data_IF_698099561177
#
_entry.id   IF_698099561177
#
_cell.length_a   1.000
_cell.length_b   1.000
_cell.length_c   1.000
_cell.angle_alpha   90.00
_cell.angle_beta   90.00
_cell.angle_gamma   90.00
#
_symmetry.space_group_name_H-M   'P 1'
#
loop_
_entity.id
_entity.type
_entity.pdbx_description
1 polymer ?
#
# COMPACT_ATOMS: atom_id res chain seq x y z
N UNK A 1 8.32 -8.80 28.15
CA UNK A 1 6.92 -7.94 28.18
C UNK A 1 7.71 -6.52 27.05
N UNK A 2 8.60 -5.65 28.37
CA UNK A 2 9.16 -4.48 27.25
C UNK A 2 9.75 -4.75 26.02
N UNK A 3 10.66 -5.68 25.70
CA UNK A 3 10.92 -5.45 24.89
C UNK A 3 10.27 -5.81 23.02
N UNK A 4 9.16 -6.85 23.26
CA UNK A 4 7.92 -6.93 22.10
C UNK A 4 7.51 -5.47 21.98
N UNK A 5 6.91 -5.21 23.17
CA UNK A 5 6.27 -3.70 22.89
C UNK A 5 6.78 -2.46 22.55
N UNK A 6 8.22 -2.51 22.92
CA UNK A 6 9.37 -1.68 22.22
C UNK A 6 9.36 -2.11 20.35
N UNK A 7 9.24 -3.25 19.99
CA UNK A 7 9.43 -3.59 18.66
C UNK A 7 8.00 -3.77 17.92
N UNK A 8 6.41 -3.61 18.70
CA UNK A 8 5.55 -3.99 17.85
C UNK A 8 5.33 -3.41 17.12
N UNK A 9 5.66 -2.07 16.72
CA UNK A 9 5.15 -1.07 15.69
C UNK A 9 6.02 -1.34 14.44
N UNK A 10 7.36 -2.11 14.72
CA UNK A 10 7.96 -2.31 12.94
C UNK A 10 8.32 -3.57 13.20
N UNK A 11 7.49 -4.52 13.80
CA UNK A 11 7.06 -5.57 13.92
C UNK A 11 5.81 -5.93 12.69
N UNK A 12 4.85 -5.21 13.03
CA UNK A 12 3.89 -4.86 12.34
C UNK A 12 3.92 -4.16 10.64
N UNK A 13 4.80 -3.35 11.15
CA UNK A 13 5.23 -3.07 9.50
C UNK A 13 6.01 -4.12 8.33
N UNK A 14 6.84 -4.86 9.39
CA UNK A 14 7.33 -6.05 8.24
C UNK A 14 6.71 -6.78 8.18
N UNK A 15 5.47 -7.21 8.67
CA UNK A 15 4.60 -7.83 8.08
C UNK A 15 3.84 -7.57 7.14
N UNK A 16 3.06 -5.95 7.45
CA UNK A 16 2.51 -5.36 6.45
C UNK A 16 3.02 -5.61 5.03
N UNK A 17 4.35 -5.24 5.03
CA UNK A 17 5.08 -5.12 3.74
C UNK A 17 5.48 -6.23 3.18
N UNK A 18 5.50 -7.46 4.05
CA UNK A 18 5.23 -8.14 3.65
C UNK A 18 4.03 -9.45 2.84
N UNK A 19 2.99 -8.83 3.74
CA UNK A 19 1.80 -9.06 3.44
C UNK A 19 0.69 -8.63 2.43
N UNK A 20 0.85 -7.18 2.62
CA UNK A 20 0.36 -6.35 1.81
C UNK A 20 -1.68 -6.13 2.49
N UNK A 21 -1.75 -6.83 3.65
CA UNK A 21 -2.57 -7.11 4.68
C UNK A 21 -2.09 -6.56 5.57
N UNK A 22 -3.12 -5.44 6.49
CA UNK A 22 -3.19 -5.48 7.67
C UNK A 22 -3.49 -5.83 8.82
N UNK A 23 -4.66 -6.66 8.42
CA UNK A 23 -5.47 -7.65 9.31
C UNK A 23 -4.43 -8.48 9.35
N UNK A 24 -3.88 -9.35 8.44
CA UNK A 24 -3.11 -10.38 8.44
C UNK A 24 -1.48 -9.79 8.85
N UNK A 25 -0.92 -8.62 8.67
CA UNK A 25 -0.09 -8.35 9.93
C UNK A 25 -0.15 -8.37 11.03
N UNK A 26 -1.61 -7.95 11.46
CA UNK A 26 -1.58 -7.67 13.29
C UNK A 26 -2.15 -9.14 13.53
N UNK A 27 -2.24 -9.87 12.72
CA UNK A 27 -2.56 -11.58 13.57
C UNK A 27 -1.35 -12.11 13.48
N UNK A 28 -0.22 -11.76 12.35
CA UNK A 28 1.12 -12.14 12.54
C UNK A 28 1.91 -11.96 13.60
N UNK A 29 1.81 -10.79 13.87
CA UNK A 29 2.32 -10.25 15.26
C UNK A 29 1.67 -11.03 16.16
N UNK A 30 0.31 -10.81 16.47
CA UNK A 30 0.09 -11.44 17.52
C UNK A 30 -0.15 -12.68 17.97
N UNK A 31 0.54 -13.68 16.52
CA UNK A 31 1.15 -15.08 16.46
C UNK A 31 2.38 -14.91 17.45
N UNK A 32 3.35 -13.80 16.94
CA UNK A 32 4.59 -13.54 17.22
C UNK A 32 4.98 -13.51 18.55
N UNK A 33 3.73 -13.04 19.41
CA UNK A 33 3.86 -12.15 20.52
C UNK A 33 3.08 -13.69 21.29
N UNK A 34 2.23 -14.51 21.26
CA UNK A 34 2.44 -15.82 21.74
C UNK A 34 3.49 -16.47 22.06
N UNK A 35 4.30 -16.84 20.54
CA UNK A 35 5.42 -17.24 20.80
C UNK A 35 6.59 -16.67 21.78
N UNK A 36 6.97 -15.50 21.75
CA UNK A 36 7.75 -14.85 22.52
C UNK A 36 7.20 -15.17 23.85
N UNK A 37 6.09 -15.15 24.36
CA UNK A 37 5.41 -15.33 25.86
C UNK A 37 5.90 -16.87 26.36
N UNK A 38 6.16 -17.81 25.15
CA UNK A 38 6.39 -19.07 25.54
C UNK A 38 7.33 -19.68 25.64
N UNK A 39 8.10 -18.84 25.00
CA UNK A 39 9.64 -18.73 24.76
C UNK A 39 10.68 -18.19 25.80
N UNK A 40 11.74 -18.89 26.20
CA UNK A 40 12.76 -18.47 27.44
C UNK A 40 13.56 -17.41 27.14
N UNK A 41 12.81 -16.08 27.07
CA UNK A 41 13.84 -15.02 26.94
C UNK A 41 15.19 -14.77 27.18
N UNK A 42 15.72 -16.32 28.72
CA UNK A 42 17.44 -15.79 29.03
C UNK A 42 18.27 -16.88 27.98
N UNK A 43 17.47 -17.60 27.03
CA UNK A 43 18.06 -18.29 26.22
C UNK A 43 18.26 -17.10 24.99
N UNK A 44 17.56 -16.25 24.80
CA UNK A 44 17.50 -15.70 23.66
C UNK A 44 18.71 -14.32 23.25
N UNK A 45 19.82 -14.91 22.74
CA UNK A 45 20.70 -13.20 23.07
C UNK A 45 20.44 -12.44 22.23
N UNK A 46 19.43 -11.99 21.60
CA UNK A 46 19.39 -11.31 20.61
C UNK A 46 17.78 -10.96 20.70
N UNK A 47 17.30 -10.43 21.10
CA UNK A 47 15.28 -10.53 21.52
C UNK A 47 14.83 -10.00 20.02
N UNK A 48 15.29 -9.26 19.25
CA UNK A 48 15.02 -8.13 18.16
C UNK A 48 14.97 -9.00 16.85
N UNK A 49 16.56 -10.19 16.62
CA UNK A 49 16.79 -10.50 15.84
C UNK A 49 16.16 -11.71 15.73
N UNK A 50 15.53 -12.10 16.81
CA UNK A 50 14.45 -13.25 17.12
C UNK A 50 13.14 -13.43 16.74
N UNK A 51 12.47 -12.22 17.10
CA UNK A 51 11.45 -11.48 16.80
C UNK A 51 11.22 -10.82 15.14
N UNK A 52 12.11 -10.42 14.29
CA UNK A 52 12.22 -10.28 13.08
C UNK A 52 12.09 -11.82 12.42
N UNK A 53 13.10 -12.37 13.14
CA UNK A 53 12.86 -13.84 12.31
C UNK A 53 11.42 -14.79 12.51
N UNK A 54 11.03 -14.72 13.38
CA UNK A 54 9.82 -14.76 13.92
C UNK A 54 8.73 -14.67 12.96
N UNK A 55 8.76 -13.14 13.01
CA UNK A 55 7.56 -12.84 12.34
C UNK A 55 7.81 -12.47 10.72
N UNK A 56 8.89 -12.81 10.44
CA UNK A 56 8.91 -12.99 8.75
C UNK A 56 8.73 -14.30 8.21
N UNK A 57 8.68 -15.56 9.33
CA UNK A 57 8.56 -16.61 8.84
C UNK A 57 7.15 -16.65 9.08
N UNK A 58 6.69 -16.57 9.96
CA UNK A 58 5.33 -16.49 9.95
C UNK A 58 4.49 -15.87 8.61
N UNK A 59 5.05 -14.70 8.78
CA UNK A 59 4.51 -14.17 6.97
C UNK A 59 4.57 -14.74 5.63
N UNK A 60 6.04 -15.60 5.78
CA UNK A 60 6.46 -16.71 4.95
C UNK A 60 5.50 -17.94 4.42
N UNK A 61 5.09 -17.99 5.51
CA UNK A 61 4.27 -19.43 5.46
C UNK A 61 2.43 -18.85 5.27
N UNK A 62 2.54 -17.35 5.81
CA UNK A 62 0.89 -17.26 5.50
C UNK A 62 0.89 -16.99 3.93
N UNK A 63 2.09 -16.38 2.95
CA UNK A 63 2.62 -16.09 1.56
C UNK A 63 2.45 -17.41 0.59
N UNK A 64 3.03 -18.46 1.43
CA UNK A 64 2.63 -19.69 1.08
C UNK A 64 1.60 -20.36 0.66
N UNK A 65 0.57 -20.05 1.73
CA UNK A 65 -0.77 -20.44 1.84
C UNK A 65 -1.76 -19.70 1.20
N UNK A 66 -1.80 -18.54 0.86
CA UNK A 66 -2.43 -17.40 0.34
C UNK A 66 -2.00 -17.92 -1.23
N UNK A 67 -0.91 -18.37 -1.81
CA UNK A 67 -0.79 -18.39 -2.85
C UNK A 67 -1.63 -19.53 -3.46
N UNK A 68 -1.47 -20.51 -2.48
CA UNK A 68 -1.76 -22.48 -2.88
C UNK A 68 -3.18 -21.78 -2.98
N UNK A 69 -4.09 -20.93 -2.25
CA UNK A 69 -5.04 -21.00 -2.84
C UNK A 69 -5.85 -19.82 -3.55
N UNK A 70 -4.78 -19.12 -3.91
CA UNK A 70 -4.73 -17.88 -4.99
C UNK A 70 -4.83 -19.06 -5.98
N UNK A 71 -3.77 -19.47 -6.64
CA UNK A 71 -3.89 -20.65 -7.85
C UNK A 71 -5.46 -21.13 -8.00
N UNK A 72 -5.69 -21.27 -6.71
CA UNK A 72 -7.51 -22.10 -6.94
C UNK A 72 -8.99 -21.14 -6.50
N UNK A 73 -8.47 -19.84 -6.77
CA UNK A 73 -9.42 -19.05 -6.83
C UNK A 73 -9.38 -17.83 -7.49
N UNK A 74 -9.86 -17.03 -8.64
CA UNK A 74 -10.05 -15.86 -9.59
C UNK A 74 -10.29 -14.78 -8.68
N UNK A 75 -9.25 -14.70 -7.98
CA UNK A 75 -9.96 -13.03 -7.26
C UNK A 75 -8.66 -12.03 -6.90
N UNK A 76 -10.11 -10.91 -7.56
CA UNK A 76 -8.87 -9.91 -7.08
C UNK A 76 -7.51 -9.78 -6.20
N UNK A 77 -6.48 -9.28 -6.18
CA UNK A 77 -5.15 -9.28 -4.80
C UNK A 77 -5.42 -7.40 -5.23
N UNK A 78 -5.51 -6.42 -4.05
CA UNK A 78 -4.61 -5.39 -3.70
C UNK A 78 -4.45 -4.99 -2.49
N UNK A 79 -3.20 -4.40 -2.37
CA UNK A 79 -2.97 -4.22 -0.68
C UNK A 79 -3.70 -3.62 0.03
N UNK A 80 -4.16 -3.79 1.06
CA UNK A 80 -5.02 -2.51 2.28
C UNK A 80 -4.46 -1.43 2.08
N UNK A 81 -5.00 -0.08 1.86
CA UNK A 81 -4.71 0.86 1.68
C UNK A 81 -4.41 1.61 3.45
N UNK A 82 -3.90 2.64 3.83
CA UNK A 82 -3.03 2.92 5.20
C UNK A 82 -3.35 4.48 5.18
N UNK A 83 -4.25 5.36 5.90
CA UNK A 83 -4.06 6.56 5.99
C UNK A 83 -2.78 6.79 6.47
N UNK A 84 -1.73 7.94 6.37
CA UNK A 84 -0.65 8.66 6.95
C UNK A 84 -0.49 9.03 8.26
N UNK A 85 0.29 8.05 8.82
CA UNK A 85 0.32 8.27 10.34
C UNK A 85 -0.02 6.73 10.95
N UNK A 86 -0.64 5.93 10.18
CA UNK A 86 -0.67 4.25 10.91
C UNK A 86 0.83 3.71 11.23
N UNK A 87 0.26 3.63 12.40
CA UNK A 87 1.99 2.63 13.31
C UNK A 87 2.32 1.37 11.98
N UNK A 88 1.80 1.12 11.46
CA UNK A 88 2.24 -0.06 10.30
C UNK A 88 2.78 0.57 9.20
N UNK A 89 2.53 2.11 8.85
CA UNK A 89 3.93 2.30 7.96
C UNK A 89 5.32 2.63 8.01
N UNK A 90 5.65 2.59 9.84
CA UNK A 90 6.34 2.44 10.55
C UNK A 90 7.43 3.86 9.93
N UNK A 91 8.77 3.51 10.68
CA UNK A 91 9.39 4.83 10.24
C UNK A 91 10.27 5.37 9.01
N UNK A 92 9.46 6.05 8.47
CA UNK A 92 10.17 6.47 6.92
C UNK A 92 11.53 7.35 6.97
N UNK A 93 12.58 7.11 7.54
CA UNK A 93 13.84 7.84 7.80
C UNK A 93 14.49 8.13 6.17
N UNK A 94 14.15 6.91 5.06
CA UNK A 94 14.69 7.12 3.84
C UNK A 94 13.91 7.03 3.10
N UNK A 95 14.23 7.61 1.93
CA UNK A 95 13.28 7.62 0.54
C UNK A 95 12.99 6.00 -0.05
N UNK A 96 13.67 5.29 0.51
CA UNK A 96 13.73 3.74 0.14
C UNK A 96 12.47 2.99 1.01
N UNK A 97 12.47 3.40 1.99
CA UNK A 97 11.83 3.16 3.35
C UNK A 97 10.13 3.71 2.89
N UNK A 98 10.34 5.09 2.58
CA UNK A 98 8.88 5.47 2.22
C UNK A 98 8.07 4.74 1.36
N UNK A 99 8.86 4.38 -0.07
CA UNK A 99 8.75 4.48 -1.14
C UNK A 99 8.79 2.68 -0.93
N UNK A 100 8.96 2.17 -0.23
CA UNK A 100 8.64 0.21 -0.18
C UNK A 100 7.11 -0.29 0.75
N UNK A 101 6.49 0.89 1.04
CA UNK A 101 4.82 0.99 1.37
C UNK A 101 3.96 1.59 0.42
N UNK A 102 4.81 2.30 -0.85
CA UNK A 102 3.64 2.81 -1.88
C UNK A 102 2.34 1.57 -2.26
N UNK A 103 1.19 1.70 -2.68
CA UNK A 103 0.47 0.83 -2.87
C UNK A 103 1.16 0.08 -4.35
N UNK A 104 1.42 0.57 -5.27
CA UNK A 104 2.25 0.38 -6.29
C UNK A 104 3.34 -0.89 -6.39
N UNK A 105 4.49 -0.05 -5.36
CA UNK A 105 5.48 -1.08 -5.07
C UNK A 105 4.59 -2.43 -4.32
N UNK A 106 3.64 -2.10 -3.07
CA UNK A 106 2.88 -3.18 -2.40
C UNK A 106 2.91 -4.33 -3.89
N UNK A 107 1.90 -4.10 -4.64
CA UNK A 107 1.56 -4.74 -5.98
C UNK A 107 2.59 -5.69 -6.52
N UNK A 108 3.65 -4.80 -6.65
CA UNK A 108 4.75 -5.38 -7.34
C UNK A 108 5.36 -5.96 -6.90
N UNK A 109 5.60 -6.23 -5.20
CA UNK A 109 6.07 -7.23 -4.42
C UNK A 109 5.18 -8.71 -4.78
N UNK A 110 3.34 -8.32 -4.71
CA UNK A 110 3.15 -9.38 -5.19
C UNK A 110 3.37 -10.58 -5.76
N UNK A 111 3.67 -10.01 -7.19
CA UNK A 111 4.80 -10.58 -8.28
C UNK A 111 5.65 -11.49 -8.02
N UNK A 112 6.69 -11.39 -6.94
CA UNK A 112 7.65 -11.87 -6.31
C UNK A 112 7.23 -13.48 -5.67
N UNK A 113 8.68 -14.17 -5.87
CA UNK A 113 8.62 -15.24 -4.92
C UNK A 113 8.58 -15.07 -3.75
N UNK A 114 7.63 -16.01 -2.79
CA UNK A 114 7.61 -15.22 -1.50
C UNK A 114 9.02 -14.79 -0.62
N UNK A 115 10.21 -15.90 -0.98
CA UNK A 115 11.80 -15.33 -0.62
C UNK A 115 12.49 -14.52 -1.22
N UNK A 116 11.95 -14.09 -2.59
CA UNK A 116 12.19 -12.77 -2.88
C UNK A 116 11.56 -11.72 -2.31
N UNK A 117 10.15 -11.62 -1.58
CA UNK A 117 9.74 -10.32 -1.29
C UNK A 117 10.35 -10.49 -0.05
N UNK A 118 10.96 -11.45 0.80
CA UNK A 118 10.99 -11.10 1.67
C UNK A 118 12.75 -10.50 2.06
N UNK A 119 13.60 -11.29 0.95
CA UNK A 119 14.77 -10.76 0.69
C UNK A 119 14.56 -8.92 0.16
N UNK A 120 14.11 -8.66 -0.51
CA UNK A 120 13.28 -7.35 -0.86
C UNK A 120 13.00 -6.08 0.07
N UNK A 121 11.89 -6.89 1.02
CA UNK A 121 12.01 -5.76 2.49
C UNK A 121 12.57 -6.02 3.15
N UNK A 122 13.51 -7.00 3.81
CA UNK A 122 14.61 -6.94 4.72
C UNK A 122 15.73 -6.51 4.29
N UNK A 123 15.82 -5.95 3.29
CA UNK A 123 17.37 -5.33 2.82
C UNK A 123 16.90 -4.09 2.54
N UNK A 124 15.94 -3.14 1.67
CA UNK A 124 15.45 -2.49 1.11
C UNK A 124 14.50 -1.24 2.03
N UNK A 125 13.53 -2.31 2.93
CA UNK A 125 12.64 -1.43 3.87
C UNK A 125 13.30 -1.11 5.35
N UNK A 126 14.10 -2.21 5.80
CA UNK A 126 14.52 -2.57 7.36
C UNK A 126 16.54 -2.71 7.10
N UNK A 127 17.14 -2.59 6.03
CA UNK A 127 18.50 -2.30 5.66
C UNK A 127 19.17 -3.53 6.55
N UNK A 128 18.53 -4.62 6.65
CA UNK A 128 19.54 -5.23 6.82
C UNK A 128 20.73 -6.12 5.96
N UNK A 129 22.11 -6.60 6.70
CA UNK A 129 23.05 -6.71 5.31
C UNK A 129 22.64 -8.36 5.11
N UNK A 130 23.06 -8.66 4.05
CA UNK A 130 23.10 -10.18 3.51
C UNK A 130 22.84 -11.10 4.36
N UNK A 131 24.10 -10.96 5.08
CA UNK A 131 24.60 -11.93 6.07
C UNK A 131 23.07 -12.04 7.21
N UNK A 132 22.91 -11.41 7.62
CA UNK A 132 21.46 -10.94 8.35
C UNK A 132 20.40 -11.65 7.70
N UNK A 133 20.08 -11.29 6.68
CA UNK A 133 19.10 -11.87 6.02
C UNK A 133 19.12 -13.49 5.63
N UNK A 134 20.58 -13.73 5.70
CA UNK A 134 20.93 -15.28 5.35
C UNK A 134 20.51 -15.92 6.65
N UNK A 135 20.57 -15.25 7.81
CA UNK A 135 20.50 -16.14 9.18
C UNK A 135 19.07 -16.18 9.39
N UNK A 136 18.14 -15.07 9.21
CA UNK A 136 16.85 -15.02 9.29
C UNK A 136 16.36 -15.97 8.30
N UNK A 137 16.23 -16.12 7.20
CA UNK A 137 15.76 -16.95 6.56
C UNK A 137 16.52 -18.33 5.75
N UNK A 138 17.15 -18.90 6.65
CA UNK A 138 18.27 -20.18 6.34
C UNK A 138 18.35 -20.31 5.21
N UNK A 139 19.34 -19.19 4.44
CA UNK A 139 19.73 -19.09 3.23
C UNK A 139 20.97 -18.76 3.23
N UNK A 140 22.22 -19.26 2.46
CA UNK A 140 23.29 -18.26 2.19
C UNK A 140 23.02 -17.35 1.65
N UNK A 141 24.78 -16.19 2.40
CA UNK A 141 24.56 -15.30 1.61
C UNK A 141 24.56 -15.08 0.47
N UNK A 142 25.11 -15.65 -0.67
CA UNK A 142 24.96 -15.77 -2.29
C UNK A 142 23.83 -15.64 -2.42
N UNK A 143 22.99 -16.45 -2.14
CA UNK A 143 21.22 -16.77 -2.20
C UNK A 143 20.40 -15.05 -1.89
N UNK A 144 21.03 -15.14 -1.09
CA UNK A 144 20.43 -13.77 -0.45
C UNK A 144 20.44 -12.92 -1.31
N UNK A 145 21.89 -12.52 -2.07
CA UNK A 145 22.34 -11.38 -2.73
C UNK A 145 21.34 -11.59 -4.41
N UNK A 146 21.58 -12.84 -5.10
CA UNK A 146 20.74 -13.35 -6.03
C UNK A 146 19.09 -13.05 -6.00
N UNK A 147 18.22 -13.37 -5.01
CA UNK A 147 17.22 -13.10 -4.75
C UNK A 147 16.90 -11.43 -4.55
N UNK A 148 17.39 -10.49 -4.35
CA UNK A 148 17.83 -9.59 -4.05
C UNK A 148 17.63 -8.64 -5.51
N UNK A 149 18.53 -8.97 -5.93
CA UNK A 149 18.95 -8.63 -7.62
C UNK A 149 18.02 -8.77 -8.50
N UNK A 150 17.18 -10.13 -8.40
CA UNK A 150 16.37 -10.51 -9.14
C UNK A 150 14.49 -9.30 -8.87
N UNK A 151 14.71 -9.52 -7.11
CA UNK A 151 13.72 -8.58 -6.70
C UNK A 151 13.69 -6.89 -7.22
N UNK A 152 14.97 -6.44 -6.82
CA UNK A 152 15.38 -5.19 -7.38
C UNK A 152 15.10 -4.95 -9.25
N UNK A 153 15.32 -6.24 -10.18
CA UNK A 153 15.10 -5.91 -11.20
C UNK A 153 13.73 -5.60 -11.68
N UNK A 154 12.61 -6.55 -10.91
CA UNK A 154 10.84 -6.71 -11.27
C UNK A 154 10.65 -5.40 -10.32
N UNK A 155 11.13 -5.03 -9.34
CA UNK A 155 10.43 -3.88 -8.95
C UNK A 155 11.03 -2.51 -9.30
N UNK A 156 12.16 -2.12 -10.02
CA UNK A 156 12.98 -1.10 -10.64
C UNK A 156 12.15 -0.18 -11.79
N UNK A 157 11.07 -0.76 -12.28
CA UNK A 157 10.07 -0.67 -13.02
C UNK A 157 9.18 0.88 -12.25
N UNK A 158 8.84 0.51 -11.26
CA UNK A 158 8.03 1.87 -10.19
C UNK A 158 8.99 2.69 -9.89
N UNK A 159 10.28 2.80 -9.57
CA UNK A 159 11.38 3.40 -8.99
C UNK A 159 11.08 4.34 -9.43
N UNK A 160 10.80 6.05 -8.82
CA UNK A 160 10.98 6.86 -9.47
C UNK A 160 10.00 7.90 -8.34
N UNK A 161 9.30 7.36 -7.29
CA UNK A 161 8.38 8.13 -6.56
C UNK A 161 8.68 9.40 -5.83
N UNK A 162 8.96 10.60 -6.21
CA UNK A 162 8.54 11.67 -4.97
C UNK A 162 7.93 11.55 -4.22
N UNK A 163 8.44 11.13 -2.90
CA UNK A 163 7.64 12.07 -1.41
C UNK A 163 7.42 13.58 -1.30
N UNK A 164 5.99 13.89 -1.43
CA UNK A 164 5.63 15.27 -1.47
C UNK A 164 5.40 15.41 -0.23
N UNK A 165 5.34 16.72 0.52
CA UNK A 165 5.04 16.75 1.64
C UNK A 165 3.77 17.05 1.67
N UNK A 166 2.79 17.26 2.47
CA UNK A 166 1.45 17.20 2.52
C UNK A 166 0.82 17.82 1.99
N UNK A 167 1.76 19.33 2.46
CA UNK A 167 0.88 20.66 1.54
C UNK A 167 1.49 20.59 -0.37
N UNK A 168 2.23 19.99 -0.66
CA UNK A 168 2.34 19.62 -1.85
C UNK A 168 1.37 18.52 -2.52
N UNK A 169 1.71 17.55 -1.70
CA UNK A 169 0.79 16.43 -1.87
C UNK A 169 -1.32 16.95 -2.09
N UNK A 170 -1.40 17.98 -0.83
CA UNK A 170 -2.58 18.54 -1.28
C UNK A 170 -2.84 19.17 -2.93
N UNK A 171 -2.08 19.73 -3.07
CA UNK A 171 -2.06 20.63 -4.39
C UNK A 171 -2.46 19.83 -5.62
N UNK A 172 -1.73 18.28 -5.36
CA UNK A 172 -1.87 17.22 -6.38
C UNK A 172 -3.40 17.16 -6.57
N UNK A 173 -3.16 16.51 -5.33
CA UNK A 173 -4.90 15.93 -5.23
C UNK A 173 -6.24 16.83 -6.22
N UNK A 174 -5.62 18.52 -5.45
CA UNK A 174 -6.57 19.27 -5.69
C UNK A 174 -6.26 19.60 -7.54
N UNK A 175 -5.72 19.50 -7.94
CA UNK A 175 -5.22 19.48 -9.73
C UNK A 175 -6.32 18.47 -10.06
N UNK A 176 -5.96 17.37 -9.77
CA UNK A 176 -6.50 16.06 -10.22
C UNK A 176 -7.87 16.32 -10.18
N UNK A 177 -8.48 16.70 -8.83
CA UNK A 177 -9.83 16.41 -8.67
C UNK A 177 -10.85 17.86 -9.75
N UNK A 178 -9.86 18.92 -9.73
CA UNK A 178 -10.37 20.18 -10.38
C UNK A 178 -10.58 19.49 -12.25
N UNK A 179 -9.24 19.00 -12.57
CA UNK A 179 -9.26 18.65 -14.11
C UNK A 179 -10.19 17.41 -13.86
N UNK A 180 -10.47 16.32 -13.43
CA UNK A 180 -11.51 14.99 -13.32
C UNK A 180 -13.07 15.64 -13.58
N UNK A 181 -13.11 16.47 -12.69
CA UNK A 181 -14.28 17.57 -12.28
C UNK A 181 -14.89 18.51 -13.54
N UNK A 182 -13.97 18.84 -13.90
CA UNK A 182 -14.23 20.01 -15.52
C UNK A 182 -14.46 19.24 -16.47
N UNK A 183 -14.92 17.66 -16.67
CA UNK A 183 -15.50 16.88 -17.72
C UNK A 183 -14.10 17.36 -19.13
N UNK A 184 -13.00 17.82 -18.84
CA UNK A 184 -12.14 18.03 -19.73
C UNK A 184 -11.14 16.76 -19.83
N UNK A 185 -11.33 15.96 -20.61
CA UNK A 185 -9.85 14.68 -20.97
C UNK A 185 -8.46 15.70 -20.62
N UNK A 186 -8.16 16.20 -21.56
CA UNK A 186 -6.79 16.69 -21.67
C UNK A 186 -6.28 17.65 -20.59
N UNK A 187 -7.12 18.16 -19.65
CA UNK A 187 -6.73 18.58 -18.39
C UNK A 187 -6.26 17.67 -17.93
N UNK A 188 -7.20 16.46 -17.62
CA UNK A 188 -6.02 15.30 -17.27
C UNK A 188 -5.03 14.50 -17.58
N UNK A 189 -5.17 14.54 -18.83
CA UNK A 189 -3.51 14.23 -19.85
C UNK A 189 -2.81 14.82 -19.58
N UNK A 190 -2.62 16.39 -19.79
CA UNK A 190 -1.62 17.45 -19.06
C UNK A 190 -0.81 17.30 -17.38
N UNK A 191 -1.74 16.72 -16.92
CA UNK A 191 -1.37 15.90 -15.40
C UNK A 191 -0.21 14.65 -15.40
N UNK A 192 -0.81 13.57 -16.47
CA UNK A 192 -0.14 12.43 -16.53
C UNK A 192 1.00 12.64 -17.15
N UNK A 193 2.34 11.56 -17.12
CA UNK A 193 3.24 11.28 -17.29
C UNK A 193 2.91 10.22 -19.00
N UNK A 194 3.75 10.51 -19.94
CA UNK A 194 3.62 9.77 -21.04
C UNK A 194 3.46 8.17 -20.94
N UNK A 195 4.58 7.53 -19.75
CA UNK A 195 4.32 6.27 -19.52
C UNK A 195 3.52 6.18 -17.93
N UNK A 196 2.37 6.94 -17.99
CA UNK A 196 1.66 6.67 -17.09
C UNK A 196 0.67 4.99 -16.89
N UNK A 197 0.79 4.77 -15.60
CA UNK A 197 -0.40 3.54 -15.59
C UNK A 197 -1.42 3.39 -14.53
N UNK A 198 -2.18 3.14 -14.51
CA UNK A 198 -3.42 3.43 -13.80
C UNK A 198 -3.81 1.68 -13.72
N UNK A 199 -4.73 1.54 -12.03
CA UNK A 199 -5.05 0.58 -11.39
C UNK A 199 -6.42 0.47 -10.83
N UNK A 200 -7.59 -0.41 -11.43
CA UNK A 200 -8.82 0.28 -10.96
C UNK A 200 -9.46 -0.88 -10.06
N UNK A 201 -10.13 -1.30 -8.92
CA UNK A 201 -10.25 -2.66 -8.65
C UNK A 201 -12.20 -2.73 -9.05
N UNK A 202 -12.36 -1.95 -10.33
CA UNK A 202 -13.89 -2.05 -10.47
C UNK A 202 -14.98 -2.25 -9.95
N UNK A 203 -14.77 -1.45 -8.77
CA UNK A 203 -15.96 -1.21 -7.63
C UNK A 203 -15.96 -2.48 -7.05
N UNK A 204 -15.38 -3.26 -6.92
CA UNK A 204 -16.40 -4.59 -6.58
C UNK A 204 -17.02 -5.26 -7.80
N UNK A 205 -17.46 -4.60 -8.60
CA UNK A 205 -18.31 -5.39 -9.16
C UNK A 205 -17.37 -6.63 -11.02
N UNK A 206 -16.32 -6.41 -10.59
CA UNK A 206 -15.72 -6.97 -11.59
C UNK A 206 -14.56 -8.46 -10.84
N UNK A 207 -14.70 -8.90 -11.81
CA UNK A 207 -13.31 -10.35 -11.03
C UNK A 207 -12.31 -9.92 -11.61
N UNK A 208 -11.64 -8.75 -12.42
CA UNK A 208 -10.47 -8.31 -12.27
C UNK A 208 -10.20 -7.50 -12.36
N UNK A 209 -8.62 -6.52 -12.14
CA UNK A 209 -8.28 -5.51 -12.14
C UNK A 209 -7.83 -4.95 -13.45
N UNK A 210 -9.03 -3.97 -13.32
CA UNK A 210 -8.96 -2.95 -14.63
C UNK A 210 -7.70 -1.77 -15.04
N UNK A 211 -6.48 -1.98 -16.03
CA UNK A 211 -5.66 -1.96 -15.95
C UNK A 211 -5.48 -1.08 -17.30
N UNK A 212 -4.57 0.10 -17.05
CA UNK A 212 -4.55 1.08 -18.34
C UNK A 212 -2.83 1.62 -18.48
N UNK A 213 -2.49 1.36 -19.30
CA UNK A 213 -1.00 2.18 -19.93
C UNK A 213 -1.23 3.48 -21.07
N UNK A 214 -2.08 3.68 -21.28
CA UNK A 214 -2.27 4.81 -22.52
C UNK A 214 -2.96 6.01 -21.95
N UNK A 215 -2.29 7.41 -21.59
CA UNK A 215 -2.78 8.57 -20.63
C UNK A 215 -4.13 8.69 -21.46
N UNK A 216 -4.77 8.77 -22.18
CA UNK A 216 -5.96 9.82 -22.97
C UNK A 216 -6.90 8.34 -22.28
N UNK A 217 -6.70 6.80 -22.21
CA UNK A 217 -7.30 5.81 -21.97
C UNK A 217 -7.74 6.31 -20.23
N UNK A 218 -6.97 6.64 -19.31
CA UNK A 218 -7.17 6.64 -18.22
C UNK A 218 -7.37 7.70 -18.10
N UNK A 219 -7.25 9.32 -18.40
CA UNK A 219 -7.85 10.44 -18.42
C UNK A 219 -9.58 10.11 -18.40
N UNK A 220 -10.03 9.30 -19.65
CA UNK A 220 -11.54 8.88 -19.63
C UNK A 220 -11.78 8.06 -18.97
N UNK A 221 -11.23 7.11 -18.08
CA UNK A 221 -11.88 6.41 -16.65
C UNK A 221 -11.79 7.58 -15.78
N UNK A 222 -11.29 8.51 -15.07
CA UNK A 222 -11.03 8.68 -14.29
C UNK A 222 -12.25 9.87 -14.22
N UNK A 223 -12.22 10.72 -15.26
CA UNK A 223 -13.46 11.62 -16.09
C UNK A 223 -14.64 10.92 -15.90
N UNK A 224 -15.03 9.61 -16.18
CA UNK A 224 -16.27 8.87 -16.05
C UNK A 224 -16.53 8.23 -14.69
N UNK A 225 -15.51 7.84 -13.76
CA UNK A 225 -15.42 7.61 -12.62
C UNK A 225 -15.91 8.83 -11.52
N UNK A 226 -15.31 10.39 -12.29
CA UNK A 226 -15.62 11.70 -11.29
C UNK A 226 -16.75 12.15 -11.79
N UNK A 227 -17.64 11.82 -12.82
CA UNK A 227 -19.00 12.01 -13.38
C UNK A 227 -20.24 11.65 -12.61
N UNK A 228 -20.78 12.83 -11.60
CA UNK A 228 -21.88 12.29 -10.83
C UNK A 228 -23.11 11.97 -11.47
N UNK A 229 -23.60 10.34 -10.94
CA UNK A 229 -24.42 9.98 -11.65
C UNK A 229 -25.87 9.20 -10.66
N UNK A 230 -27.00 9.12 -10.92
CA UNK A 230 -28.16 8.43 -9.59
C UNK A 230 -27.56 7.24 -9.30
N UNK A 231 -27.22 6.21 -10.45
CA UNK A 231 -26.47 4.93 -10.55
C UNK A 231 -25.30 4.95 -9.28
N UNK A 232 -24.56 6.00 -9.85
CA UNK A 232 -23.09 5.66 -9.24
C UNK A 232 -23.25 6.11 -7.72
N UNK A 233 -24.36 7.44 -7.24
CA UNK A 233 -24.64 7.80 -6.35
C UNK A 233 -25.71 6.52 -5.33
N UNK A 234 -26.38 5.90 -5.83
CA UNK A 234 -26.95 4.98 -5.19
C UNK A 234 -25.84 3.42 -4.97
N UNK A 235 -24.80 3.25 -5.79
CA UNK A 235 -23.94 2.01 -5.32
C UNK A 235 -23.03 3.03 -4.19
N UNK A 236 -22.82 4.36 -4.29
CA UNK A 236 -21.86 4.59 -3.26
C UNK A 236 -22.54 4.67 -1.50
N UNK A 237 -23.88 4.89 -1.56
CA UNK A 237 -24.89 4.80 -0.54
C UNK A 237 -25.34 6.22 -0.52
N UNK A 238 -25.16 6.84 -1.40
CA UNK A 238 -25.13 8.69 -1.41
C UNK A 238 -24.49 9.83 -1.84
N UNK A 239 -24.15 10.54 -1.55
CA UNK A 239 -23.53 11.95 -2.46
C UNK A 239 -22.13 11.71 -1.48
N UNK A 240 -20.71 11.88 -1.79
CA UNK A 240 -19.75 11.56 -0.80
C UNK A 240 -19.62 12.76 -1.20
N UNK A 241 -18.60 13.69 0.03
CA UNK A 241 -17.12 14.28 0.39
C UNK A 241 -16.03 14.10 -0.65
N UNK A 242 -15.46 14.98 -0.88
CA UNK A 242 -14.02 14.87 -1.80
C UNK A 242 -12.99 15.12 -1.00
N UNK A 243 -12.32 14.58 -0.02
CA UNK A 243 -11.06 15.15 0.42
C UNK A 243 -9.57 14.41 -0.15
N UNK A 244 -8.70 15.64 0.87
CA UNK A 244 -6.96 14.96 -0.24
C UNK A 244 -6.81 14.85 1.10
N UNK A 245 -5.90 14.11 1.18
CA UNK A 245 -5.24 13.29 2.05
C UNK A 245 -3.90 12.62 1.68
N UNK A 246 -3.08 12.04 3.01
CA UNK A 246 -1.91 11.17 2.39
C UNK A 246 -2.55 9.77 2.78
N UNK A 247 -2.17 8.97 1.97
CA UNK A 247 -2.03 6.98 1.86
C UNK A 247 -1.07 6.28 1.59
N UNK A 248 -0.57 5.61 2.54
CA UNK A 248 0.81 4.92 1.96
C UNK A 248 2.13 6.10 1.62
N UNK A 249 1.87 7.08 2.71
CA UNK A 249 3.27 8.19 2.06
C UNK A 249 2.97 8.96 0.92
N UNK A 250 1.78 8.62 0.08
CA UNK A 250 1.72 9.01 -1.14
C UNK A 250 0.28 10.17 -1.41
N UNK A 251 0.12 11.44 -2.03
CA UNK A 251 -0.98 12.24 -2.32
C UNK A 251 -1.84 11.34 -2.53
N UNK A 252 -3.19 11.49 -2.22
CA UNK A 252 -4.35 10.87 -2.25
C UNK A 252 -5.51 11.73 -2.24
N UNK A 253 -6.64 10.72 -2.68
CA UNK A 253 -8.40 11.62 -2.82
C UNK A 253 -8.73 10.17 -2.51
N UNK A 254 -10.03 10.88 -1.41
CA UNK A 254 -10.50 10.12 -1.23
C UNK A 254 -12.24 10.55 -0.58
N UNK A 255 -13.20 9.68 -1.21
CA UNK A 255 -14.39 9.79 -1.40
C UNK A 255 -14.98 9.32 0.34
N UNK A 256 -15.96 10.19 0.80
CA UNK A 256 -16.31 9.93 2.36
C UNK A 256 -17.84 9.92 2.48
N UNK A 257 -18.81 9.27 2.41
CA UNK A 257 -20.14 9.46 3.06
C UNK A 257 -20.14 9.60 5.03
N UNK A 258 -20.06 10.52 5.39
CA UNK A 258 -19.80 10.65 6.91
C UNK A 258 -18.41 10.15 7.19
N UNK A 259 -18.44 9.39 8.04
CA UNK A 259 -17.41 8.88 8.63
C UNK A 259 -16.73 7.47 8.08
N UNK A 260 -17.08 7.31 7.13
CA UNK A 260 -16.86 5.92 5.83
C UNK A 260 -16.14 6.46 4.68
N UNK A 261 -15.58 6.07 5.01
CA UNK A 261 -14.48 6.11 3.72
C UNK A 261 -15.33 4.98 2.21
N UNK A 262 -15.89 5.69 0.90
CA UNK A 262 -16.30 4.82 0.13
C UNK A 262 -15.57 4.52 -1.19
N UNK A 263 -14.45 5.27 -1.25
CA UNK A 263 -13.82 5.21 -2.40
C UNK A 263 -12.60 5.66 -2.26
N UNK A 264 -11.31 5.81 -2.85
CA UNK A 264 -9.73 6.20 -2.97
C UNK A 264 -9.16 6.05 -4.20
N UNK A 265 -8.35 7.04 -4.65
CA UNK A 265 -7.55 7.29 -5.54
C UNK A 265 -5.94 7.82 -4.85
N UNK A 266 -5.28 6.71 -4.81
CA UNK A 266 -3.86 7.13 -5.03
C UNK A 266 -3.05 7.59 -5.93
N UNK A 267 -1.97 8.52 -5.80
CA UNK A 267 -1.43 9.42 -7.01
C UNK A 267 -0.04 9.45 -6.72
N UNK A 268 0.59 8.27 -7.47
CA UNK A 268 1.81 8.46 -7.39
C UNK A 268 2.77 9.08 -8.20
N UNK A 269 3.80 10.26 -7.98
CA UNK A 269 4.40 11.64 -8.67
C UNK A 269 5.57 11.10 -8.90
N UNK A 270 5.97 11.70 -10.32
CA UNK A 270 7.80 11.98 -10.71
C UNK A 270 7.64 13.06 -11.25
N UNK A 271 7.92 14.45 -10.19
CA UNK A 271 8.46 15.53 -10.60
C UNK A 271 6.72 16.17 -10.26
N UNK A 272 6.33 17.06 -10.98
CA UNK A 272 5.23 17.91 -11.14
C UNK A 272 3.90 16.83 -11.56
N UNK A 273 4.00 16.07 -12.44
CA UNK A 273 3.32 14.86 -13.19
C UNK A 273 3.35 13.55 -12.25
N UNK A 274 1.35 13.15 -12.41
CA UNK A 274 1.23 11.47 -12.15
C UNK A 274 1.46 10.80 -12.94
N UNK A 275 2.85 9.44 -12.73
CA UNK A 275 2.94 8.38 -13.16
C UNK A 275 2.22 7.56 -12.77
N UNK A 276 1.55 7.61 -11.61
CA UNK A 276 0.67 5.81 -11.22
C UNK A 276 -0.62 6.54 -10.16
N UNK A 277 -1.82 5.83 -10.52
CA UNK A 277 -3.25 6.11 -10.16
C UNK A 277 -3.61 4.62 -9.38
N UNK A 278 -3.28 4.01 -8.29
CA UNK A 278 -4.09 3.21 -7.87
C UNK A 278 -5.33 3.48 -7.37
N UNK A 279 -6.37 3.24 -7.86
CA UNK A 279 -7.69 3.37 -7.17
C UNK A 279 -8.45 2.22 -6.93
N UNK A 280 -9.10 2.33 -5.40
CA UNK A 280 -10.18 1.62 -4.75
C UNK A 280 -11.32 2.10 -4.36
N UNK A 281 -12.57 1.05 -4.65
CA UNK A 281 -13.32 0.89 -4.05
C UNK A 281 -14.50 0.05 -3.82
N UNK A 282 -13.39 -0.95 -3.19
CA UNK A 282 -14.00 -2.14 -2.32
C UNK A 282 -14.18 -1.69 -1.03
N UNK A 283 -15.17 -1.76 -0.45
CA UNK A 283 -15.57 -1.20 1.03
C UNK A 283 -14.80 -2.35 2.26
N UNK A 284 -14.59 -3.34 2.03
CA UNK A 284 -13.96 -4.08 2.33
C UNK A 284 -12.66 -3.82 2.69
N UNK A 285 -11.68 -3.43 1.87
CA UNK A 285 -10.39 -3.01 1.78
C UNK A 285 -10.50 -1.54 1.85
N UNK A 286 -11.29 -0.71 2.38
CA UNK A 286 -11.15 0.71 2.99
C UNK A 286 -11.54 0.22 4.61
N UNK A 287 -11.96 -0.64 4.89
CA UNK A 287 -12.11 -0.85 6.58
C UNK A 287 -11.15 -0.21 7.63
N UNK A 288 -9.79 -0.23 7.77
CA UNK A 288 -9.12 -0.06 8.44
C UNK A 288 -8.68 1.50 7.92
N UNK A 289 -8.63 1.43 6.33
CA UNK A 289 -8.70 3.33 6.33
C UNK A 289 -9.88 3.92 6.93
N UNK A 290 -10.90 3.59 6.78
CA UNK A 290 -12.34 4.18 7.47
C UNK A 290 -12.04 4.19 8.84
N UNK A 291 -11.87 3.43 10.13
CA UNK A 291 -11.35 3.42 11.17
C UNK A 291 -10.36 4.27 12.09
N UNK A 292 -9.39 4.49 11.30
CA UNK A 292 -8.43 5.16 10.93
C UNK A 292 -8.88 7.07 10.88
N UNK A 293 -9.49 7.26 9.85
CA UNK A 293 -10.00 8.19 9.11
C UNK A 293 -10.93 8.62 10.45
N UNK A 294 -11.76 7.52 11.04
CA UNK A 294 -12.96 8.53 12.34
C UNK A 294 -12.13 8.72 13.41
N UNK A 295 -10.75 9.00 13.09
CA UNK A 295 -9.88 9.15 14.64
C UNK A 295 -9.17 10.61 14.22
N UNK A 296 -9.20 10.73 13.05
CA UNK A 296 -8.21 12.05 13.00
C UNK A 296 -8.95 13.23 12.35
N UNK A 297 -8.52 14.32 12.96
CA UNK A 297 -9.03 15.25 12.11
C UNK A 297 -8.64 15.43 10.86
N UNK A 298 -9.14 16.18 9.88
CA UNK A 298 -9.61 16.36 8.23
C UNK A 298 -9.35 17.79 7.99
N UNK A 299 -8.76 18.41 6.75
CA UNK A 299 -9.19 19.36 6.14
C UNK A 299 -10.69 19.48 5.66
N UNK A 300 -10.89 20.36 5.36
CA UNK A 300 -12.27 20.62 4.78
C UNK A 300 -11.74 19.99 3.37
N UNK A 301 -12.97 19.15 3.22
CA UNK A 301 -13.20 18.72 1.40
C UNK A 301 -13.27 19.45 0.41
N UNK A 302 -12.68 18.91 -0.82
CA UNK A 302 -12.18 19.57 -1.74
C UNK A 302 -13.86 20.00 -2.74
N UNK A 303 -14.79 18.71 -2.50
CA UNK A 303 -16.53 18.86 -3.52
C UNK A 303 -17.12 18.28 -1.72
N UNK A 304 -17.85 19.18 -1.42
CA UNK A 304 -19.12 19.06 -0.35
C UNK A 304 -19.98 17.68 -0.10
N UNK A 305 -20.21 17.82 -1.81
CA UNK A 305 -21.51 16.81 -2.29
C UNK A 305 -20.78 16.33 -3.83
N UNK A 306 -20.60 15.18 -3.77
CA UNK A 306 -20.38 15.04 -5.33
C UNK A 306 -21.31 14.23 -5.56
#
# INVERSE_FOLDING_TARGET
>A
MECFEANRNRLASLAYRLLGSAADAEDVVQDAFVRWQAADAERIPVPEAWLTKTVTNLSLDRLRSARARRERSVGIWMPEPLLDGDPMLGPADTAEQRESVSLAVLMLLERLAPIERAVYVLREAFSHRHAEIAEILDISVSASQQHAHRARSRVRVARNVHTADRAAARRIAEAFVDAAASGRTERLVALLTDDTTAVFDGLGLTEHLLSYTVPEQIAAVVRAAFRPTPAKRRLAGGRPAIHADMVNGLPAVLATLGDKVVGLAVLETRGDKIASVVSIADTDRLGRLTERWRRVEHADPLIESW
#
